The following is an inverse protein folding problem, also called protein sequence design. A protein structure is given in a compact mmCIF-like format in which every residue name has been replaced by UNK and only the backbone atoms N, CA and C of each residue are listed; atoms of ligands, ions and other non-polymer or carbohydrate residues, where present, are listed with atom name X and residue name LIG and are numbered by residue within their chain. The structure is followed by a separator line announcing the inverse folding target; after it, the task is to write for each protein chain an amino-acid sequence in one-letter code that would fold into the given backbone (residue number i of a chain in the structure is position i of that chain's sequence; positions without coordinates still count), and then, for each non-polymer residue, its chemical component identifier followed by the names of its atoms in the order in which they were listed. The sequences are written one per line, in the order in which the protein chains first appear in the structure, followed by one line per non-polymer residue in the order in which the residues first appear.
data_IF_649226130674
#
_entry.id   IF_649226130674
#
_cell.length_a   1.000
_cell.length_b   1.000
_cell.length_c   1.000
_cell.angle_alpha   90.00
_cell.angle_beta   90.00
_cell.angle_gamma   90.00
#
_symmetry.space_group_name_H-M   'P 1'
#
loop_
_entity.id
_entity.type
_entity.pdbx_description
1 polymer ?
#
# COMPACT_ATOMS: atom_id res chain seq x y z
N UNK A 1 -16.78 23.67 -5.76
CA UNK A 1 -15.81 23.21 -4.42
C UNK A 1 -16.09 22.22 -3.64
N UNK A 2 -17.95 21.82 -3.70
CA UNK A 2 -18.14 20.51 -3.25
C UNK A 2 -17.14 19.42 -4.08
N UNK A 3 -16.97 19.29 -5.13
CA UNK A 3 -16.49 18.24 -6.16
C UNK A 3 -15.58 17.85 -5.76
N UNK A 4 -14.78 18.77 -5.38
CA UNK A 4 -13.09 19.04 -5.12
C UNK A 4 -12.84 18.48 -3.76
N UNK A 5 -13.91 18.41 -2.89
CA UNK A 5 -13.56 18.13 -1.59
C UNK A 5 -13.93 16.17 -2.04
N UNK A 6 -15.04 16.27 -2.03
CA UNK A 6 -15.42 14.96 -2.93
C UNK A 6 -14.48 13.80 -3.12
N UNK A 7 -13.79 14.48 -4.33
CA UNK A 7 -12.74 13.97 -5.09
C UNK A 7 -11.44 13.26 -4.07
N UNK A 8 -10.67 14.57 -3.16
CA UNK A 8 -9.54 14.12 -2.65
C UNK A 8 -10.33 13.30 -0.91
N UNK A 9 -11.58 13.36 -0.82
CA UNK A 9 -12.03 11.87 0.24
C UNK A 9 -12.16 10.96 -0.51
N UNK A 10 -11.96 10.66 -1.98
CA UNK A 10 -12.14 9.75 -2.31
C UNK A 10 -10.79 9.03 -2.57
N UNK A 11 -10.14 9.88 -3.04
CA UNK A 11 -8.11 9.93 -2.98
C UNK A 11 -7.87 8.64 -1.53
N UNK A 12 -8.11 9.72 -0.66
CA UNK A 12 -7.43 9.76 0.99
C UNK A 12 -8.24 7.83 1.34
N UNK A 13 -9.75 7.45 0.82
CA UNK A 13 -10.40 6.37 1.12
C UNK A 13 -9.42 5.45 0.01
N UNK A 14 -9.36 5.28 -0.97
CA UNK A 14 -8.37 4.57 -1.97
C UNK A 14 -6.88 4.48 -0.92
N UNK A 15 -5.81 5.36 -0.58
CA UNK A 15 -4.84 5.20 -0.01
C UNK A 15 -4.80 4.42 0.83
N UNK A 16 -5.83 4.89 1.93
CA UNK A 16 -6.47 3.90 3.27
C UNK A 16 -6.37 2.47 3.05
N UNK A 17 -7.09 2.22 1.64
CA UNK A 17 -7.44 0.88 1.37
C UNK A 17 -6.68 0.12 0.85
N UNK A 18 -5.61 0.63 0.06
CA UNK A 18 -4.31 0.25 -0.21
C UNK A 18 -3.27 -0.19 0.70
N UNK A 19 -3.24 0.53 1.88
CA UNK A 19 -2.45 0.68 3.19
C UNK A 19 -2.88 -0.44 4.34
N UNK A 20 -4.35 -0.81 4.22
CA UNK A 20 -4.67 -2.20 4.66
C UNK A 20 -4.30 -3.01 3.99
N UNK A 21 -4.27 -3.28 2.79
CA UNK A 21 -3.63 -4.20 1.87
C UNK A 21 -2.70 -4.99 2.16
N UNK A 22 -1.63 -3.64 2.50
CA UNK A 22 -0.15 -3.58 2.36
C UNK A 22 -0.29 -4.33 3.58
N UNK A 23 -0.59 -4.08 5.06
CA UNK A 23 -0.36 -4.66 6.15
C UNK A 23 -0.94 -5.85 6.15
N UNK A 24 -2.15 -6.38 5.37
CA UNK A 24 -2.11 -7.55 5.25
C UNK A 24 -0.89 -8.38 4.57
N UNK A 25 -0.44 -7.68 3.35
CA UNK A 25 0.80 -8.70 2.47
C UNK A 25 1.86 -8.69 4.20
N UNK A 26 2.25 -7.57 4.72
CA UNK A 26 3.51 -8.07 5.55
C UNK A 26 2.77 -8.80 7.00
N UNK A 27 1.95 -9.61 7.76
CA UNK A 27 1.32 -9.91 8.47
C UNK A 27 1.61 -11.03 7.80
N UNK A 28 1.14 -11.58 6.04
CA UNK A 28 1.37 -12.94 5.60
C UNK A 28 2.44 -12.87 5.69
N UNK A 29 3.42 -12.22 5.20
CA UNK A 29 4.83 -12.20 5.37
C UNK A 29 5.73 -12.80 6.30
N UNK A 30 5.34 -12.14 7.74
CA UNK A 30 5.79 -12.16 8.93
C UNK A 30 5.56 -13.49 9.39
N UNK A 31 4.22 -14.06 8.93
CA UNK A 31 3.87 -15.40 9.63
C UNK A 31 4.36 -16.62 8.81
N UNK A 32 5.30 -16.62 7.93
CA UNK A 32 6.18 -17.61 7.11
C UNK A 32 7.76 -17.44 7.76
N UNK A 33 8.01 -16.04 8.09
CA UNK A 33 9.38 -16.22 9.42
C UNK A 33 8.99 -17.26 10.50
N UNK A 34 8.76 -18.30 9.86
CA UNK A 34 8.94 -19.57 11.28
C UNK A 34 10.22 -20.45 11.39
N UNK A 35 10.28 -21.15 12.54
CA UNK A 35 11.33 -21.70 13.20
C UNK A 35 11.99 -23.18 12.29
N UNK A 36 11.22 -23.05 10.53
CA UNK A 36 11.29 -24.44 10.11
C UNK A 36 12.03 -24.39 9.38
N UNK A 37 13.19 -24.59 9.27
CA UNK A 37 14.72 -24.38 8.66
C UNK A 37 14.76 -24.93 6.98
N UNK A 38 13.83 -25.24 6.52
CA UNK A 38 13.51 -26.09 5.04
C UNK A 38 13.96 -24.84 3.67
N UNK A 39 13.96 -25.27 2.54
CA UNK A 39 14.30 -24.40 1.38
C UNK A 39 12.87 -23.98 0.96
N UNK A 40 11.73 -25.40 0.68
CA UNK A 40 10.62 -24.61 0.60
C UNK A 40 9.78 -23.66 1.54
N UNK A 41 10.40 -23.85 2.83
CA UNK A 41 9.74 -22.48 3.30
C UNK A 41 10.50 -21.23 3.00
N UNK A 42 11.98 -21.04 3.00
CA UNK A 42 12.45 -19.73 2.75
C UNK A 42 11.86 -19.35 1.15
N UNK A 43 11.67 -20.41 -0.16
CA UNK A 43 10.90 -20.26 -1.58
C UNK A 43 9.23 -19.03 -1.11
N UNK A 44 8.78 -19.98 0.03
CA UNK A 44 7.37 -19.17 0.39
C UNK A 44 7.58 -17.75 0.69
N UNK A 45 8.32 -17.45 2.07
CA UNK A 45 8.43 -16.39 2.30
C UNK A 45 9.26 -15.33 1.05
N UNK A 46 10.04 -15.47 0.19
CA UNK A 46 10.32 -15.06 -0.64
C UNK A 46 9.63 -14.30 -1.95
N UNK A 47 8.48 -15.21 -2.13
CA UNK A 47 7.29 -15.32 -2.55
C UNK A 47 6.22 -14.24 -2.08
N UNK A 48 6.49 -14.25 -0.46
CA UNK A 48 5.53 -13.45 0.09
C UNK A 48 5.89 -11.55 0.03
N UNK A 49 7.34 -11.93 0.35
CA UNK A 49 7.76 -10.95 0.07
C UNK A 49 7.93 -9.94 -1.10
N UNK A 50 8.11 -10.72 -2.33
CA UNK A 50 7.28 -9.80 -3.95
C UNK A 50 5.80 -9.66 -4.06
N UNK A 51 5.62 -10.53 -2.71
CA UNK A 51 3.68 -10.18 -2.96
C UNK A 51 3.82 -8.50 -2.45
N UNK A 52 4.11 -8.56 -1.37
CA UNK A 52 4.05 -7.41 -0.42
C UNK A 52 4.78 -6.17 -0.97
N UNK A 53 5.99 -5.99 -1.53
CA UNK A 53 6.83 -5.47 -2.54
C UNK A 53 5.52 -4.69 -3.69
N UNK A 54 4.58 -5.46 -4.44
CA UNK A 54 4.27 -4.91 -5.36
C UNK A 54 2.82 -4.52 -4.61
N UNK A 55 2.34 -4.75 -3.72
CA UNK A 55 1.15 -3.79 -2.70
C UNK A 55 1.94 -2.58 -2.53
N UNK A 56 3.03 -2.63 -1.79
CA UNK A 56 3.49 -1.22 -1.17
C UNK A 56 4.00 -0.37 -2.95
N UNK A 57 4.34 -0.82 -3.82
CA UNK A 57 4.19 -0.13 -4.97
C UNK A 57 2.64 1.09 -5.31
N UNK A 58 1.91 0.01 -4.93
CA UNK A 58 0.41 0.63 -4.99
C UNK A 58 -0.03 1.58 -4.28
N UNK A 59 0.23 1.37 -2.48
CA UNK A 59 0.12 2.19 -1.66
C UNK A 59 1.21 3.47 -1.98
N UNK A 60 2.55 3.66 -2.68
CA UNK A 60 2.87 4.63 -2.54
C UNK A 60 2.49 5.66 -3.92
N UNK A 61 1.67 4.94 -5.31
CA UNK A 61 1.39 5.66 -6.13
C UNK A 61 0.14 6.44 -5.57
N UNK A 62 -0.56 5.48 -4.95
CA UNK A 62 -1.98 5.93 -4.55
C UNK A 62 -1.79 7.70 -3.44
N UNK A 63 -0.66 7.20 -2.28
CA UNK A 63 -0.13 8.28 -1.76
C UNK A 63 0.41 9.33 -2.31
N UNK A 64 0.88 9.06 -3.70
CA UNK A 64 1.72 10.77 -4.73
C UNK A 64 0.50 10.77 -5.29
N UNK A 65 -0.58 10.30 -5.70
CA UNK A 65 -1.75 11.03 -6.31
C UNK A 65 -2.61 11.72 -5.28
N UNK A 66 -2.92 11.17 -4.23
CA UNK A 66 -3.64 12.22 -3.39
C UNK A 66 -2.47 13.45 -2.42
N UNK A 67 -1.13 13.03 -2.27
CA UNK A 67 -0.58 14.25 -1.96
C UNK A 67 -0.55 15.17 -3.00
N UNK A 68 -0.32 14.86 -4.42
CA UNK A 68 -0.44 16.04 -5.21
C UNK A 68 -1.71 16.61 -5.33
N UNK A 69 -2.82 15.98 -5.32
CA UNK A 69 -4.03 16.38 -5.41
C UNK A 69 -4.34 17.77 -4.26
N UNK A 70 -3.89 17.16 -2.80
CA UNK A 70 -3.81 18.09 -2.11
C UNK A 70 -2.93 19.23 -1.99
N UNK A 71 -1.82 19.48 -3.02
CA UNK A 71 -0.77 20.11 -2.94
C UNK A 71 -1.09 21.38 -4.44
N UNK A 72 -2.22 21.14 -5.04
CA UNK A 72 -2.58 21.58 -6.02
C UNK A 72 -4.26 22.33 -5.16
N UNK A 73 -4.61 21.90 -4.52
CA UNK A 73 -5.63 22.52 -3.56
C UNK A 73 -5.57 23.59 -2.83
N UNK A 74 -4.36 23.58 -1.97
CA UNK A 74 -3.93 24.18 -1.65
C UNK A 74 -2.90 25.13 -1.67
N UNK A 75 -1.91 24.96 -2.86
CA UNK A 75 -1.07 25.88 -3.21
C UNK A 75 -1.08 26.03 -4.45
N UNK A 76 -2.02 25.39 -5.57
CA UNK A 76 -2.33 25.83 -7.07
C UNK A 76 -0.77 25.59 -7.66
N UNK A 77 0.05 24.40 -7.61
CA UNK A 77 0.60 24.04 -8.28
C UNK A 77 0.24 23.21 -9.80
#
# INVERSE_FOLDING_TARGET
MQDATDELDAMQKAYLAAVDEWLGAIREEAKLASANHSVAEVDKWEAAHFKEDDVRRRVKDAKRRYEDALREKFFGF
#
